data_IF_500422041160
#
_entry.id   IF_500422041160
#
_cell.length_a   1.000
_cell.length_b   1.000
_cell.length_c   1.000
_cell.angle_alpha   90.00
_cell.angle_beta   90.00
_cell.angle_gamma   90.00
#
_symmetry.space_group_name_H-M   'P 1'
#
loop_
_entity.id
_entity.type
_entity.pdbx_description
1 polymer ?
#
# COMPACT_ATOMS: atom_id res chain seq x y z
N UNK A 1 12.27 -3.65 -9.66
CA UNK A 1 13.56 -3.42 -8.86
C UNK A 1 13.18 -3.20 -7.22
N UNK A 2 14.18 -3.64 -6.62
CA UNK A 2 14.15 -3.28 -5.04
C UNK A 2 13.83 -2.05 -4.65
N UNK A 3 14.08 -0.79 -5.91
CA UNK A 3 13.83 0.77 -5.26
C UNK A 3 12.43 0.92 -5.22
N UNK A 4 12.01 0.42 -6.64
CA UNK A 4 10.30 0.15 -6.77
C UNK A 4 9.01 -0.38 -5.76
N UNK A 5 9.47 -1.68 -5.76
CA UNK A 5 9.24 -2.50 -4.68
C UNK A 5 8.96 -1.56 -2.98
N UNK A 6 9.97 -1.23 -2.44
CA UNK A 6 10.39 -0.71 -1.65
C UNK A 6 9.53 0.65 -1.42
N UNK A 7 9.22 1.60 -2.43
CA UNK A 7 8.45 2.39 -2.40
C UNK A 7 6.96 2.00 -2.37
N UNK A 8 6.58 1.52 -3.15
CA UNK A 8 5.44 0.74 -3.34
C UNK A 8 4.92 -0.47 -1.66
N UNK A 9 5.32 -0.68 -1.27
CA UNK A 9 5.47 -1.13 0.08
C UNK A 9 4.99 -0.46 1.06
N UNK A 10 5.85 0.92 1.20
CA UNK A 10 5.36 2.38 1.92
C UNK A 10 4.02 2.49 1.60
N UNK A 11 3.95 2.71 0.67
CA UNK A 11 3.10 3.67 -0.24
C UNK A 11 1.77 2.23 0.01
N UNK A 12 1.55 1.28 -0.35
CA UNK A 12 0.56 0.46 0.40
C UNK A 12 0.23 0.48 1.64
N UNK A 13 1.18 0.35 2.76
CA UNK A 13 0.75 0.52 4.36
C UNK A 13 0.29 1.81 4.37
N UNK A 14 0.85 2.99 3.86
CA UNK A 14 0.36 4.30 4.11
C UNK A 14 -1.58 4.18 3.79
N UNK A 15 -1.74 3.41 2.52
CA UNK A 15 -3.31 3.03 1.94
C UNK A 15 -3.80 2.89 2.74
N UNK A 16 -3.58 1.68 3.34
CA UNK A 16 -4.19 0.52 4.56
C UNK A 16 -4.67 1.09 5.43
N UNK A 17 -3.77 2.27 6.16
CA UNK A 17 -4.15 2.76 7.30
C UNK A 17 -5.55 4.10 6.95
N UNK A 18 -5.33 4.48 5.60
CA UNK A 18 -6.36 5.44 5.28
C UNK A 18 -7.46 5.15 5.16
N UNK A 19 -7.54 3.78 4.17
CA UNK A 19 -8.26 2.63 4.02
C UNK A 19 -9.19 2.45 5.62
N UNK A 20 -8.42 2.33 6.54
CA UNK A 20 -9.03 2.21 7.96
C UNK A 20 -9.84 3.09 8.35
N UNK A 21 -9.75 4.68 8.15
CA UNK A 21 -10.50 5.70 8.37
C UNK A 21 -8.80 7.30 9.07
N UNK A 22 -8.23 6.22 9.16
CA UNK A 22 -6.75 7.32 9.39
C UNK A 22 -6.51 7.90 9.24
N UNK A 23 -5.49 8.97 9.71
CA UNK A 23 -5.46 10.36 8.97
C UNK A 23 -3.72 10.13 8.67
N UNK A 24 -3.50 9.86 7.24
CA UNK A 24 -1.72 9.86 7.22
C UNK A 24 -0.72 10.70 7.69
N UNK A 25 -1.59 11.76 7.71
CA UNK A 25 -0.05 12.40 8.70
C UNK A 25 0.30 12.06 10.01
N UNK A 26 -0.61 11.54 10.62
CA UNK A 26 -0.05 10.62 11.72
C UNK A 26 0.67 9.68 11.65
N UNK A 27 0.70 9.04 10.86
CA UNK A 27 2.02 7.60 10.73
C UNK A 27 2.77 7.67 10.48
N UNK A 28 3.47 5.92 11.43
CA UNK A 28 5.01 6.24 11.61
C UNK A 28 5.41 4.52 11.13
N UNK A 29 6.31 4.38 10.90
CA UNK A 29 6.64 3.37 9.62
C UNK A 29 7.45 2.86 11.08
N UNK A 30 7.50 1.39 10.36
CA UNK A 30 8.79 0.05 11.17
C UNK A 30 8.87 -0.53 10.09
N UNK A 31 10.32 -1.16 9.10
CA UNK A 31 10.53 -1.35 8.07
C UNK A 31 11.29 -2.60 8.76
N UNK A 32 10.98 -4.04 8.30
CA UNK A 32 12.04 -4.97 8.54
C UNK A 32 12.24 -5.68 7.36
N UNK A 33 13.38 -5.75 6.65
CA UNK A 33 13.83 -6.50 5.73
C UNK A 33 15.23 -7.94 5.60
N UNK A 34 14.38 -8.23 4.35
CA UNK A 34 15.47 -9.75 4.04
C UNK A 34 15.87 -9.73 2.78
N UNK A 35 17.51 -10.19 2.85
CA UNK A 35 18.41 -10.10 1.90
C UNK A 35 19.20 -11.36 1.94
N UNK A 36 19.50 -11.97 0.82
CA UNK A 36 20.37 -13.19 0.62
C UNK A 36 21.66 -12.73 1.63
N UNK A 37 22.20 -13.98 1.89
CA UNK A 37 23.67 -13.35 2.05
C UNK A 37 24.63 -13.10 1.91
N UNK A 38 25.12 -11.36 2.32
CA UNK A 38 26.10 -10.76 1.56
C UNK A 38 26.79 -11.61 1.21
N UNK A 39 28.44 -11.19 0.23
CA UNK A 39 29.68 -11.56 0.05
C UNK A 39 30.51 -10.51 -0.56
N UNK A 40 31.92 -10.28 -0.92
CA UNK A 40 32.39 -9.37 -1.59
C UNK A 40 31.41 -8.84 -2.70
N UNK A 41 30.99 -9.82 -3.37
CA UNK A 41 30.28 -9.25 -4.54
C UNK A 41 29.36 -8.12 -4.15
N UNK A 42 29.72 -6.96 -5.29
CA UNK A 42 29.11 -5.66 -5.10
C UNK A 42 27.51 -5.45 -5.86
N UNK A 43 27.29 -6.51 -6.67
CA UNK A 43 25.81 -6.78 -6.88
C UNK A 43 24.94 -7.33 -5.87
N UNK A 44 25.28 -8.17 -5.17
CA UNK A 44 24.81 -8.41 -3.65
C UNK A 44 24.41 -7.32 -3.05
N UNK A 45 25.34 -6.14 -2.64
CA UNK A 45 24.71 -4.83 -1.96
C UNK A 45 23.78 -3.64 -2.55
N UNK A 46 24.35 -3.95 -3.55
CA UNK A 46 22.78 -3.00 -4.52
C UNK A 46 21.69 -3.31 -4.16
N UNK A 47 21.07 -4.83 -3.72
CA UNK A 47 19.68 -4.75 -3.72
C UNK A 47 19.42 -3.76 -2.49
N UNK A 48 19.84 -4.50 -1.13
CA UNK A 48 19.74 -3.62 -0.26
C UNK A 48 19.58 -1.88 0.32
N UNK A 49 20.87 -1.99 -0.76
CA UNK A 49 20.73 -0.33 -1.30
C UNK A 49 20.23 0.13 -1.75
N UNK A 50 19.51 -0.62 -2.87
CA UNK A 50 18.27 -0.04 -3.86
C UNK A 50 16.97 0.15 -2.82
N UNK A 51 16.72 -0.80 -1.88
CA UNK A 51 15.85 -1.07 -1.42
C UNK A 51 15.48 0.03 -0.19
N UNK A 52 16.34 0.32 0.37
CA UNK A 52 16.48 1.82 1.29
C UNK A 52 16.14 3.28 0.93
N UNK A 53 17.27 3.16 -0.63
CA UNK A 53 16.61 4.69 -1.25
C UNK A 53 15.24 4.65 -1.47
N UNK A 54 14.87 3.46 -2.01
CA UNK A 54 13.43 2.87 -2.47
C UNK A 54 12.00 3.84 -1.36
N UNK A 55 12.46 2.89 0.28
CA UNK A 55 11.92 3.23 0.95
C UNK A 55 12.03 4.83 1.41
N UNK A 56 13.14 5.41 1.71
CA UNK A 56 13.54 6.61 1.96
C UNK A 56 13.12 7.66 0.90
N UNK A 57 13.17 7.13 -0.19
CA UNK A 57 12.57 8.12 -1.05
C UNK A 57 10.62 8.85 -1.06
N UNK A 58 10.32 7.41 -0.32
CA UNK A 58 8.90 7.23 -0.18
C UNK A 58 8.53 7.78 1.57
N UNK A 59 9.22 7.69 2.33
CA UNK A 59 9.16 8.93 3.84
C UNK A 59 9.02 9.87 3.13
N UNK A 60 10.15 10.65 2.43
CA UNK A 60 10.59 12.37 2.27
C UNK A 60 9.39 12.55 1.47
N UNK A 61 9.01 12.02 0.07
CA UNK A 61 7.76 12.25 -0.57
C UNK A 61 6.77 12.52 0.17
N UNK A 62 6.23 11.20 0.73
CA UNK A 62 5.12 11.40 1.84
C UNK A 62 5.08 12.96 3.51
N UNK A 63 6.38 13.25 3.75
CA UNK A 63 7.01 13.52 4.34
C UNK A 63 6.91 12.81 6.06
N UNK A 64 6.80 11.47 6.04
CA UNK A 64 6.39 10.22 7.35
C UNK A 64 7.85 9.75 7.85
N UNK A 65 8.14 9.97 9.02
CA UNK A 65 9.46 9.54 9.37
C UNK A 65 9.05 7.92 9.57
N UNK A 66 10.00 6.86 9.63
CA UNK A 66 10.55 5.76 10.35
C UNK A 66 11.24 5.37 11.82
N UNK A 67 10.34 4.84 12.94
CA UNK A 67 11.00 5.38 14.13
C UNK A 67 11.65 3.86 14.03
N UNK A 68 12.06 2.81 13.60
CA UNK A 68 13.10 1.59 13.70
C UNK A 68 13.00 1.13 12.46
N UNK A 69 13.10 -0.38 12.77
CA UNK A 69 13.51 -1.45 11.83
C UNK A 69 14.59 -2.47 12.23
N UNK A 70 14.87 -3.44 11.06
CA UNK A 70 15.62 -4.39 11.43
C UNK A 70 16.03 -4.82 9.90
N UNK A 71 17.22 -5.25 9.96
CA UNK A 71 17.93 -6.19 8.38
C UNK A 71 18.32 -7.13 8.75
N UNK A 72 17.73 -7.69 7.92
CA UNK A 72 18.32 -9.45 7.82
C UNK A 72 19.15 -9.67 6.58
N UNK A 73 20.37 -9.85 6.72
CA UNK A 73 21.68 -9.91 5.41
C UNK A 73 22.10 -11.45 5.54
N UNK A 74 21.07 -12.23 6.07
CA UNK A 74 22.20 -13.96 5.68
C UNK A 74 20.75 -14.82 5.38
N UNK A 75 19.61 -14.41 4.61
CA UNK A 75 18.84 -15.57 4.03
C UNK A 75 19.06 -16.00 2.57
N UNK A 76 20.15 -16.81 3.09
CA UNK A 76 20.89 -18.17 2.19
C UNK A 76 20.41 -19.21 2.97
N UNK A 77 20.22 -20.74 2.40
CA UNK A 77 20.03 -21.72 2.88
C UNK A 77 20.25 -22.53 1.38
N UNK A 78 21.61 -22.90 1.28
CA UNK A 78 22.17 -23.74 0.49
C UNK A 78 22.28 -22.57 -0.77
N UNK A 79 21.42 -23.43 -1.73
CA UNK A 79 21.46 -22.39 -3.03
C UNK A 79 20.55 -22.05 -3.24
N UNK A 80 19.48 -21.63 -2.29
CA UNK A 80 18.38 -20.98 -2.29
C UNK A 80 18.52 -19.57 -1.25
N UNK A 81 18.53 -18.10 -2.36
CA UNK A 81 18.34 -17.46 -1.74
C UNK A 81 16.86 -16.56 -1.32
N UNK A 82 16.78 -15.94 -0.39
CA UNK A 82 15.81 -15.48 -0.11
C UNK A 82 15.50 -13.82 -0.93
N UNK A 83 14.60 -13.94 -1.63
CA UNK A 83 14.11 -12.64 -2.70
C UNK A 83 14.07 -11.51 -2.04
N UNK A 84 14.67 -10.28 -2.26
CA UNK A 84 14.62 -9.20 -2.02
C UNK A 84 13.32 -8.95 -1.58
N UNK A 85 13.09 -8.30 0.07
CA UNK A 85 11.74 -8.34 0.60
C UNK A 85 12.24 -7.13 1.39
N UNK A 86 11.08 -5.99 0.92
CA UNK A 86 11.11 -5.02 2.34
C UNK A 86 9.30 -4.99 2.30
N UNK A 87 9.23 -5.73 4.10
CA UNK A 87 8.00 -5.33 4.67
C UNK A 87 8.06 -3.77 5.70
N UNK A 88 6.84 -2.96 5.11
CA UNK A 88 6.26 -1.85 5.73
C UNK A 88 5.64 -1.93 7.01
N UNK A 89 5.62 -1.57 8.07
CA UNK A 89 4.47 -1.32 9.20
C UNK A 89 4.02 0.02 9.17
N UNK A 90 3.00 0.47 9.02
CA UNK A 90 2.33 1.73 9.94
C UNK A 90 1.86 1.63 10.94
N UNK A 91 2.17 2.43 11.50
CA UNK A 91 1.05 2.53 13.09
C UNK A 91 0.65 3.95 12.79
N UNK A 92 -0.59 3.87 13.08
CA UNK A 92 -1.36 5.74 13.47
C UNK A 92 -2.28 5.12 14.50
N UNK A 93 -2.61 6.41 15.24
CA UNK A 93 -3.93 7.02 16.42
C UNK A 93 -4.83 7.35 15.74
N UNK A 94 -6.29 6.83 15.80
CA UNK A 94 -7.38 7.08 15.69
C UNK A 94 -8.45 6.67 16.77
N UNK A 95 -9.95 7.92 16.80
CA UNK A 95 -10.77 7.74 17.73
C UNK A 95 -11.58 6.25 16.74
N UNK A 96 -12.11 5.41 17.83
CA UNK A 96 -12.55 4.22 17.47
C UNK A 96 -14.25 4.40 16.42
N UNK A 97 -14.71 5.60 17.24
CA UNK A 97 -16.04 6.01 16.10
C UNK A 97 -15.78 6.69 14.62
N UNK A 98 -14.45 7.25 14.40
CA UNK A 98 -13.87 7.07 13.07
C UNK A 98 -13.07 6.26 12.41
N UNK A 99 -13.70 4.49 13.02
CA UNK A 99 -12.58 3.73 11.84
C UNK A 99 -13.73 2.94 11.30
N UNK A 100 -13.25 2.68 9.71
CA UNK A 100 -13.92 2.44 8.83
C UNK A 100 -13.37 1.15 8.26
N UNK A 101 -14.66 0.00 8.19
CA UNK A 101 -13.91 -1.34 7.41
C UNK A 101 -14.38 -1.58 6.51
N UNK A 102 -14.35 -2.65 5.57
CA UNK A 102 -13.75 -3.32 4.47
C UNK A 102 -15.50 -3.48 3.66
N UNK A 103 -15.93 -4.21 4.32
CA UNK A 103 -17.34 -4.85 3.97
C UNK A 103 -18.18 -3.80 3.25
N UNK A 104 -18.70 -4.41 2.42
CA UNK A 104 -20.36 -3.34 1.36
C UNK A 104 -21.40 -3.63 2.48
N UNK A 105 -22.02 -2.15 2.91
CA UNK A 105 -22.34 -1.67 3.88
C UNK A 105 -23.88 -1.86 3.38
N UNK A 106 -24.70 -1.36 2.20
CA UNK A 106 -25.42 -1.62 1.69
C UNK A 106 -25.71 -1.15 -0.02
N UNK A 107 -26.79 -2.17 -0.29
CA UNK A 107 -27.21 -2.28 -1.59
C UNK A 107 -27.08 -0.77 -2.54
N UNK A 108 -27.14 -0.84 -3.70
CA UNK A 108 -27.18 0.71 -4.25
C UNK A 108 -26.05 1.66 -3.53
N UNK A 109 -25.30 1.15 -3.08
CA UNK A 109 -24.17 2.44 -3.13
C UNK A 109 -23.01 2.00 -4.09
N UNK A 110 -22.20 2.96 -4.05
CA UNK A 110 -21.59 3.69 -5.25
C UNK A 110 -20.30 2.73 -5.05
N UNK A 111 -19.50 2.17 -5.62
CA UNK A 111 -17.94 1.80 -5.76
C UNK A 111 -17.09 2.86 -6.48
N UNK A 112 -16.32 3.72 -5.82
CA UNK A 112 -15.02 4.58 -6.72
C UNK A 112 -13.85 3.63 -6.45
N UNK A 113 -12.77 3.90 -7.82
CA UNK A 113 -12.02 3.21 -7.57
C UNK A 113 -10.72 4.71 -8.10
N UNK A 114 -10.52 4.70 -6.71
CA UNK A 114 -9.21 5.72 -6.41
C UNK A 114 -7.74 5.65 -7.21
N UNK A 115 -7.77 5.47 -8.19
CA UNK A 115 -6.39 5.12 -8.32
C UNK A 115 -5.16 5.73 -8.30
N UNK A 116 -4.16 5.50 -7.61
CA UNK A 116 -2.97 5.83 -6.86
C UNK A 116 -2.21 6.86 -8.08
N UNK A 117 -1.99 8.14 -8.49
CA UNK A 117 -1.18 8.36 -9.17
C UNK A 117 0.38 7.95 -9.57
N UNK A 118 0.41 8.04 -10.75
CA UNK A 118 2.58 7.73 -11.04
C UNK A 118 2.97 8.69 -11.71
N UNK A 119 4.43 8.84 -11.12
CA UNK A 119 5.29 9.84 -12.37
C UNK A 119 5.51 8.66 -13.52
N UNK A 120 6.39 9.31 -14.79
CA UNK A 120 6.33 9.08 -15.96
C UNK A 120 7.47 7.76 -16.01
N UNK A 121 8.05 7.28 -14.35
CA UNK A 121 8.35 6.23 -14.35
C UNK A 121 8.26 4.99 -13.54
N UNK A 122 6.32 4.93 -13.20
CA UNK A 122 5.75 4.18 -12.81
C UNK A 122 6.28 4.73 -11.14
N UNK A 123 6.90 5.37 -10.48
CA UNK A 123 6.72 5.78 -9.30
C UNK A 123 6.03 6.67 -8.96
N UNK A 124 5.36 6.11 -7.50
CA UNK A 124 4.31 6.96 -6.78
C UNK A 124 4.37 8.55 -7.23
N UNK A 125 3.30 9.21 -7.56
CA UNK A 125 3.45 10.60 -7.41
C UNK A 125 2.59 11.06 -6.12
N UNK A 126 3.57 11.03 -5.18
CA UNK A 126 3.64 11.30 -3.65
C UNK A 126 2.58 12.32 -3.11
N UNK A 127 2.35 13.87 -4.22
CA UNK A 127 1.70 14.98 -3.95
C UNK A 127 0.39 14.15 -4.04
N UNK A 128 0.09 13.69 -5.46
CA UNK A 128 -1.27 13.48 -5.67
C UNK A 128 -1.69 12.61 -4.91
N UNK A 129 -0.97 11.34 -4.27
CA UNK A 129 -1.75 10.90 -3.65
C UNK A 129 -2.10 11.25 -2.24
N UNK A 130 -1.39 12.08 -1.72
CA UNK A 130 -1.76 13.08 -0.41
C UNK A 130 -2.85 13.77 -0.70
N UNK A 131 -2.96 14.53 -1.61
CA UNK A 131 -3.80 15.11 -1.93
C UNK A 131 -5.68 14.48 -1.95
N UNK A 132 -5.62 12.91 -2.76
CA UNK A 132 -6.28 11.63 -2.44
C UNK A 132 -6.83 11.64 -1.32
N UNK A 133 -5.81 11.07 -0.44
CA UNK A 133 -6.45 10.75 0.95
C UNK A 133 -6.64 11.84 1.77
N UNK A 134 -6.36 13.05 2.02
CA UNK A 134 -6.52 14.37 2.20
C UNK A 134 -8.55 14.53 2.15
N UNK A 135 -8.92 14.04 1.14
CA UNK A 135 -10.15 14.15 0.47
C UNK A 135 -10.60 13.16 1.12
N UNK A 136 -10.01 11.66 0.89
CA UNK A 136 -10.96 10.74 1.36
C UNK A 136 -11.22 10.88 2.37
N UNK A 137 -10.08 10.91 3.61
CA UNK A 137 -10.36 11.13 4.73
C UNK A 137 -11.60 12.12 5.19
N UNK A 138 -11.57 13.22 4.79
CA UNK A 138 -12.98 14.26 4.76
C UNK A 138 -13.72 13.58 4.76
N UNK A 139 -14.11 13.10 3.43
CA UNK A 139 -15.35 12.26 2.76
C UNK A 139 -16.11 11.09 3.60
N UNK A 140 -14.89 10.67 4.57
CA UNK A 140 -15.02 9.08 5.45
C UNK A 140 -15.73 10.35 6.69
N UNK A 141 -14.85 11.29 7.19
CA UNK A 141 -15.12 12.25 8.39
C UNK A 141 -16.51 12.60 8.40
N UNK A 142 -17.16 13.07 6.87
CA UNK A 142 -18.44 13.57 6.96
C UNK A 142 -19.01 12.44 6.49
N UNK A 143 -19.16 10.86 6.86
CA UNK A 143 -19.76 9.83 6.62
C UNK A 143 -20.47 9.90 4.86
N UNK A 144 -19.78 10.19 3.90
CA UNK A 144 -20.30 10.09 2.77
C UNK A 144 -19.12 8.72 2.12
N UNK A 145 -18.14 8.26 3.04
CA UNK A 145 -17.26 7.30 2.78
C UNK A 145 -17.68 6.11 3.85
N UNK A 146 -18.02 4.93 3.63
CA UNK A 146 -18.61 4.23 4.74
C UNK A 146 -17.50 2.46 4.87
N UNK A 147 -16.95 2.82 3.80
CA UNK A 147 -16.25 1.46 3.39
C UNK A 147 -15.05 1.81 2.09
N UNK A 148 -14.09 0.79 2.43
CA UNK A 148 -12.78 1.25 1.82
C UNK A 148 -11.98 -0.10 1.93
N UNK A 149 -10.83 -0.13 0.75
CA UNK A 149 -10.46 -1.28 1.16
C UNK A 149 -9.37 -0.86 -0.42
N UNK A 150 -7.57 -1.28 0.37
CA UNK A 150 -6.37 -0.87 -0.37
C UNK A 150 -6.42 -1.58 -1.30
N UNK A 151 -6.07 -1.43 -2.20
CA UNK A 151 -5.01 -2.00 -3.16
C UNK A 151 -3.96 -2.56 -3.45
N UNK A 152 -3.85 -3.82 -3.22
CA UNK A 152 -2.73 -4.68 -3.64
C UNK A 152 -2.23 -5.08 -4.66
N UNK A 153 -1.18 -6.38 -4.60
CA UNK A 153 -0.62 -6.95 -5.83
C UNK A 153 -1.59 -7.85 -6.95
N UNK A 154 -2.93 -8.17 -5.75
CA UNK A 154 -4.00 -8.90 -6.45
C UNK A 154 -5.34 -7.85 -7.18
N UNK A 155 -5.17 -6.97 -7.24
CA UNK A 155 -5.65 -5.61 -8.45
C UNK A 155 -7.50 -5.74 -7.51
N UNK A 156 -8.02 -4.65 -8.67
CA UNK A 156 -9.82 -4.72 -7.96
C UNK A 156 -10.18 -6.09 -7.81
N UNK A 157 -10.27 -6.69 -8.42
CA UNK A 157 -10.88 -8.05 -8.29
C UNK A 157 -11.11 -9.01 -7.36
N UNK A 158 -9.75 -9.13 -6.40
CA UNK A 158 -9.27 -9.53 -5.15
C UNK A 158 -10.31 -8.42 -4.09
N UNK A 159 -9.85 -7.12 -4.18
CA UNK A 159 -10.04 -5.96 -3.42
C UNK A 159 -11.89 -6.12 -3.76
N UNK A 160 -12.88 -6.09 -4.20
CA UNK A 160 -13.91 -6.31 -4.66
C UNK A 160 -14.69 -7.34 -3.86
N UNK A 161 -14.01 -8.61 -4.23
CA UNK A 161 -14.54 -9.99 -3.39
C UNK A 161 -14.42 -9.67 -2.46
N UNK A 162 -13.13 -9.42 -1.98
CA UNK A 162 -13.03 -9.57 -0.30
C UNK A 162 -14.53 -8.22 0.58
N UNK A 163 -14.17 -7.11 0.14
CA UNK A 163 -15.47 -6.34 0.17
C UNK A 163 -16.81 -7.08 0.31
N UNK A 164 -17.12 -7.82 -0.41
CA UNK A 164 -18.43 -8.56 -0.55
C UNK A 164 -18.75 -9.56 0.34
N UNK A 165 -17.39 -10.34 0.66
CA UNK A 165 -17.68 -11.45 1.67
C UNK A 165 -17.89 -11.30 3.33
N UNK A 166 -17.95 -9.85 3.83
CA UNK A 166 -18.43 -9.78 4.81
C UNK A 166 -19.60 -9.28 5.12
N UNK A 167 -20.64 -8.92 4.15
CA UNK A 167 -21.89 -8.67 4.78
C UNK A 167 -22.81 -9.92 3.13
N UNK A 168 -22.47 -10.33 2.54
CA UNK A 168 -22.43 -11.21 1.47
C UNK A 168 -22.69 -10.61 0.38
N UNK A 169 -22.47 -9.56 -0.18
CA UNK A 169 -22.78 -8.17 -0.81
C UNK A 169 -22.13 -8.16 -2.60
N UNK A 170 -23.16 -8.42 -3.31
CA UNK A 170 -22.97 -8.61 -4.77
C UNK A 170 -22.34 -6.96 -5.39
N UNK A 171 -21.89 -6.85 -6.24
CA UNK A 171 -21.28 -5.76 -6.65
C UNK A 171 -21.43 -6.14 -8.29
N UNK A 172 -22.19 -5.11 -8.97
CA UNK A 172 -22.52 -4.92 -10.45
C UNK A 172 -21.23 -3.89 -11.31
N UNK A 173 -20.76 -4.49 -12.27
CA UNK A 173 -20.05 -3.36 -12.80
C UNK A 173 -20.35 -3.16 -13.87
N UNK A 174 -21.09 -1.67 -14.51
CA UNK A 174 -21.85 -1.07 -15.53
C UNK A 174 -20.69 -0.75 -16.53
N UNK A 175 -19.47 -0.67 -16.09
CA UNK A 175 -18.32 0.42 -16.74
C UNK A 175 -17.58 -0.74 -17.69
N UNK A 176 -17.42 -0.80 -18.79
CA UNK A 176 -15.78 -1.08 -19.43
C UNK A 176 -14.48 -1.32 -19.26
N UNK A 177 -14.45 -2.02 -17.79
CA UNK A 177 -13.38 -2.33 -17.66
C UNK A 177 -12.19 -3.00 -18.63
N UNK A 178 -11.13 -2.99 -18.99
CA UNK A 178 -10.61 -4.21 -19.61
C UNK A 178 -10.07 -5.23 -18.30
N UNK A 179 -10.40 -6.05 -18.95
CA UNK A 179 -10.04 -7.80 -17.85
C UNK A 179 -8.57 -7.43 -17.58
N UNK A 180 -8.14 -7.02 -18.07
CA UNK A 180 -5.88 -6.61 -18.07
C UNK A 180 -6.08 -5.81 -16.36
N UNK A 181 -6.52 -4.50 -16.41
CA UNK A 181 -6.62 -3.89 -15.48
C UNK A 181 -7.49 -4.15 -14.02
N UNK A 182 -8.66 -4.86 -14.71
CA UNK A 182 -9.32 -5.60 -13.31
C UNK A 182 -8.52 -6.18 -12.73
N UNK A 183 -7.74 -7.72 -13.43
CA UNK A 183 -6.82 -8.47 -12.72
C UNK A 183 -5.45 -7.82 -12.63
N UNK A 184 -5.03 -6.39 -12.79
CA UNK A 184 -3.14 -6.79 -12.75
C UNK A 184 -3.39 -6.11 -11.54
N UNK A 185 -1.93 -5.87 -10.92
CA UNK A 185 -1.39 -5.43 -9.73
C UNK A 185 -2.04 -3.85 -9.74
N UNK A 186 -2.64 -2.99 -8.76
CA UNK A 186 -2.94 -1.95 -8.47
C UNK A 186 -2.76 -1.60 -7.08
N UNK A 187 -2.62 -0.39 -7.11
CA UNK A 187 -2.29 0.58 -6.08
C UNK A 187 -3.42 1.76 -5.86
N UNK A 188 -4.30 2.15 -4.56
CA UNK A 188 -4.98 3.06 -4.69
C UNK A 188 -5.83 2.75 -3.30
#
# INVERSE_FOLDING_TARGET
>A
SPYHGAAYAVTESVARIVATGGDYKKIRFTFQEYFRRMTEDPKRWSQPFAALLGAYAAQMGFGLPSIGGKDSMSGTFNDIDVPPTLVSFAVDVAKIQDVITPELKKAGNKLVWLRAPKDQYDLPDYAGIMDQYEKLHKDMQDGKVVSAYALDRHGIAAAVAKMAFGNGMGVKIEHNLDPRDFFAPGFG
#
